data_IF_891565265431
#
_entry.id   IF_891565265431
#
_cell.length_a   1.000
_cell.length_b   1.000
_cell.length_c   1.000
_cell.angle_alpha   90.00
_cell.angle_beta   90.00
_cell.angle_gamma   90.00
#
_symmetry.space_group_name_H-M   'P 1'
#
loop_
_entity.id
_entity.type
_entity.pdbx_description
1 polymer ?
#
# COMPACT_ATOMS: atom_id res chain seq x y z
N UNK A 1 -4.55 -13.58 -12.23
CA UNK A 1 -3.80 -12.86 -11.96
C UNK A 1 -4.01 -11.93 -11.10
N UNK A 2 -2.42 -11.53 -10.33
CA UNK A 2 -1.78 -11.16 -8.76
C UNK A 2 -1.41 -10.47 -8.72
N UNK A 3 -1.49 -9.41 -8.58
CA UNK A 3 -0.54 -7.73 -7.76
C UNK A 3 0.38 -7.96 -6.65
N UNK A 4 1.55 -7.69 -6.91
CA UNK A 4 2.54 -7.84 -5.74
C UNK A 4 3.14 -6.25 -5.30
N UNK A 5 3.87 -6.16 -4.06
CA UNK A 5 4.65 -4.49 -4.42
C UNK A 5 5.57 -4.79 -3.79
N UNK A 6 6.54 -4.29 -4.74
CA UNK A 6 8.19 -3.94 -4.07
C UNK A 6 8.57 -2.51 -3.62
N UNK A 7 8.58 -2.36 -2.05
CA UNK A 7 8.58 -0.91 -1.57
C UNK A 7 10.25 -0.80 -1.58
N UNK A 8 11.02 0.35 -1.75
CA UNK A 8 12.11 0.33 -1.75
C UNK A 8 13.09 1.89 -0.64
N UNK A 9 13.19 1.25 1.02
CA UNK A 9 13.31 1.64 2.18
C UNK A 9 14.85 2.00 1.81
N UNK A 10 15.39 3.52 1.06
CA UNK A 10 16.57 3.84 0.54
C UNK A 10 17.35 4.11 2.06
N UNK A 11 16.71 4.61 2.94
CA UNK A 11 17.30 5.18 4.25
C UNK A 11 17.93 4.11 5.22
N UNK A 12 16.82 2.40 5.10
CA UNK A 12 16.87 1.31 6.06
C UNK A 12 18.22 -0.21 4.81
N UNK A 13 18.57 0.79 3.62
CA UNK A 13 18.70 -0.19 2.49
C UNK A 13 18.00 -1.14 3.18
N UNK A 14 16.23 -1.73 2.63
CA UNK A 14 15.71 -2.30 2.59
C UNK A 14 14.81 -2.85 1.62
N UNK A 15 14.34 -3.73 0.85
CA UNK A 15 13.24 -3.91 -0.42
C UNK A 15 12.29 -4.78 -0.14
N UNK A 16 11.16 -4.16 0.67
CA UNK A 16 10.32 -4.88 1.10
C UNK A 16 9.25 -5.23 -0.25
N UNK A 17 9.34 -6.67 0.01
CA UNK A 17 8.15 -7.96 -0.70
C UNK A 17 6.80 -7.42 0.14
N UNK A 18 5.61 -7.02 -0.46
CA UNK A 18 3.97 -7.45 -0.07
C UNK A 18 3.28 -8.00 -0.99
N UNK A 19 2.65 -8.80 0.18
CA UNK A 19 1.72 -10.19 -0.60
C UNK A 19 0.43 -10.07 0.48
N UNK A 20 -0.64 -9.73 -0.49
CA UNK A 20 -1.92 -9.20 0.09
C UNK A 20 -2.50 -10.68 0.26
N UNK A 21 -2.21 -11.53 -0.84
CA UNK A 21 -2.98 -13.43 -1.20
C UNK A 21 -1.45 -13.98 -0.57
N UNK A 22 -1.23 -14.46 0.88
CA UNK A 22 -0.18 -15.90 0.82
C UNK A 22 -0.34 -16.96 0.38
N UNK A 23 -1.83 -17.54 0.06
CA UNK A 23 -2.12 -18.78 -0.37
C UNK A 23 -2.36 -19.07 -1.64
N UNK A 24 -1.36 -17.55 -2.60
CA UNK A 24 -1.23 -17.81 -4.06
C UNK A 24 0.35 -18.80 -4.00
N UNK A 25 0.14 -19.07 -5.43
CA UNK A 25 1.79 -19.68 -5.81
C UNK A 25 2.68 -19.11 -5.71
N UNK A 26 3.93 -18.92 -4.71
CA UNK A 26 4.42 -18.30 -4.78
C UNK A 26 5.38 -17.07 -5.73
N UNK A 27 5.66 -16.27 -5.44
CA UNK A 27 5.54 -15.20 -6.29
C UNK A 27 7.03 -14.46 -6.30
N UNK A 28 7.37 -15.23 -4.97
CA UNK A 28 8.93 -14.98 -4.77
C UNK A 28 10.40 -15.03 -5.26
N UNK A 29 10.04 -15.70 -6.26
CA UNK A 29 11.31 -15.98 -7.11
C UNK A 29 11.23 -15.01 -8.37
N UNK A 30 10.34 -14.04 -8.74
CA UNK A 30 10.07 -13.19 -9.41
C UNK A 30 9.99 -11.98 -8.28
N UNK A 31 10.38 -11.77 -7.50
CA UNK A 31 10.58 -10.71 -6.36
C UNK A 31 11.69 -10.38 -6.24
N UNK A 32 12.80 -11.49 -5.87
CA UNK A 32 14.03 -11.84 -6.25
C UNK A 32 14.90 -11.61 -7.41
N UNK A 33 14.15 -11.91 -8.42
CA UNK A 33 15.08 -11.45 -9.70
C UNK A 33 14.20 -9.89 -10.15
N UNK A 34 13.35 -9.88 -9.77
CA UNK A 34 13.31 -8.08 -9.74
C UNK A 34 14.33 -6.92 -8.71
N UNK A 35 14.24 -7.30 -7.75
CA UNK A 35 15.02 -7.05 -6.62
C UNK A 35 16.43 -6.44 -7.26
N UNK A 36 17.04 -7.99 -7.58
CA UNK A 36 18.32 -8.16 -8.42
C UNK A 36 18.93 -7.44 -9.58
N UNK A 37 17.88 -7.34 -10.24
CA UNK A 37 17.78 -6.20 -11.43
C UNK A 37 18.01 -4.75 -11.03
N UNK A 38 16.85 -4.89 -9.71
CA UNK A 38 16.92 -3.46 -9.58
C UNK A 38 18.37 -2.30 -8.97
N UNK A 39 19.08 -3.73 -8.10
CA UNK A 39 20.60 -2.87 -7.42
C UNK A 39 21.31 -3.08 -8.48
N UNK A 40 21.16 -4.02 -9.50
CA UNK A 40 21.92 -4.05 -10.34
C UNK A 40 22.06 -2.52 -11.32
N UNK A 41 20.91 -1.74 -11.33
CA UNK A 41 20.51 -0.75 -12.12
C UNK A 41 20.86 0.57 -11.14
N UNK A 42 20.43 0.29 -9.96
CA UNK A 42 20.87 1.33 -8.52
C UNK A 42 22.50 1.19 -8.95
N UNK A 43 23.69 0.18 -9.27
CA UNK A 43 25.08 0.24 -9.26
C UNK A 43 25.40 1.03 -10.17
N UNK A 44 24.50 1.06 -11.70
CA UNK A 44 25.19 1.71 -12.56
C UNK A 44 25.33 3.23 -12.99
N UNK A 45 23.94 3.26 -11.82
CA UNK A 45 23.61 4.82 -11.41
C UNK A 45 24.89 5.68 -10.55
N UNK A 46 25.73 4.77 -9.85
CA UNK A 46 26.47 5.52 -8.76
C UNK A 46 25.84 5.11 -7.47
N UNK A 47 24.86 4.53 -7.37
CA UNK A 47 24.55 3.91 -5.58
C UNK A 47 25.48 2.43 -5.13
N UNK A 48 26.92 3.26 -5.35
CA UNK A 48 27.93 2.05 -4.95
C UNK A 48 27.25 0.79 -3.64
N UNK A 49 26.40 1.59 -2.94
CA UNK A 49 26.03 0.62 -1.42
C UNK A 49 24.85 -0.13 -2.16
N UNK A 50 24.19 -0.17 -2.89
CA UNK A 50 22.76 -0.89 -3.71
C UNK A 50 23.00 -2.59 -3.13
N UNK A 51 24.71 -3.05 -3.45
CA UNK A 51 24.80 -4.83 -2.97
C UNK A 51 24.53 -4.58 -1.46
N UNK A 52 23.64 -3.74 -0.60
CA UNK A 52 23.90 -4.04 0.42
C UNK A 52 22.38 -3.97 1.21
N UNK A 53 21.16 -3.58 0.06
CA UNK A 53 20.11 -3.39 0.24
C UNK A 53 19.74 -5.43 0.30
N UNK A 54 18.91 -5.47 1.38
CA UNK A 54 18.41 -6.95 1.46
C UNK A 54 16.64 -6.60 1.36
N UNK A 55 16.52 -7.92 0.36
CA UNK A 55 15.28 -8.18 0.17
C UNK A 55 14.29 -8.41 1.17
N UNK A 56 13.28 -8.32 1.97
CA UNK A 56 12.53 -8.85 2.90
C UNK A 56 11.21 -9.01 2.72
N UNK A 57 10.60 -10.23 2.83
CA UNK A 57 9.40 -10.55 3.14
C UNK A 57 8.35 -9.69 4.23
N UNK A 58 7.68 -9.35 3.50
CA UNK A 58 6.99 -8.25 5.18
C UNK A 58 5.51 -9.53 5.50
N UNK A 59 5.28 -9.69 6.67
CA UNK A 59 4.15 -10.71 6.92
C UNK A 59 3.09 -10.30 7.91
N UNK A 60 3.44 -8.74 8.68
CA UNK A 60 2.45 -8.21 8.87
C UNK A 60 1.95 -7.39 8.74
N UNK A 61 1.34 -7.41 7.64
CA UNK A 61 -0.05 -6.56 7.17
C UNK A 61 -1.15 -6.85 6.91
N UNK A 62 -1.83 -6.21 5.89
CA UNK A 62 -3.28 -6.85 6.21
C UNK A 62 -3.55 -7.70 4.62
N UNK A 63 -4.32 -8.80 4.76
CA UNK A 63 -4.19 -10.00 4.08
C UNK A 63 -5.92 -9.48 3.26
N UNK A 64 -5.75 -10.02 1.76
CA UNK A 64 -7.30 -9.86 1.09
C UNK A 64 -7.95 -11.41 1.51
N UNK A 65 -9.15 -11.21 1.24
CA UNK A 65 -10.27 -12.65 1.73
C UNK A 65 -10.59 -13.03 0.47
N UNK A 66 -10.75 -12.11 -0.63
CA UNK A 66 -11.52 -12.36 -2.28
C UNK A 66 -9.89 -12.49 -3.18
N UNK A 67 -10.49 -12.96 -4.39
CA UNK A 67 -9.64 -13.15 -5.21
C UNK A 67 -9.25 -12.29 -6.08
N UNK A 68 -9.67 -11.34 -6.44
CA UNK A 68 -10.08 -9.77 -6.66
C UNK A 68 -9.58 -8.15 -6.45
N UNK A 69 -9.26 -8.62 -5.36
CA UNK A 69 -8.93 -7.57 -4.17
C UNK A 69 -7.69 -6.78 -4.21
N UNK A 70 -6.48 -7.18 -4.83
CA UNK A 70 -5.34 -7.17 -5.02
C UNK A 70 -4.37 -5.94 -5.22
N UNK A 71 -5.27 -5.69 -6.19
CA UNK A 71 -5.01 -4.62 -6.91
C UNK A 71 -5.66 -3.37 -5.98
N UNK A 72 -6.43 -3.00 -5.51
CA UNK A 72 -6.95 -2.36 -4.19
C UNK A 72 -6.02 -2.27 -2.93
N UNK A 73 -5.60 -3.56 -2.51
CA UNK A 73 -4.81 -3.65 -1.37
C UNK A 73 -2.86 -3.09 -1.56
N UNK A 74 -3.10 -3.43 -2.72
CA UNK A 74 -1.45 -2.95 -3.34
C UNK A 74 -1.68 -1.42 -3.66
N UNK A 75 -3.19 -0.74 -3.90
CA UNK A 75 -3.33 1.06 -3.64
C UNK A 75 -2.53 1.36 -2.67
N UNK A 76 -3.75 0.77 -1.55
CA UNK A 76 -3.66 1.33 -0.06
C UNK A 76 -2.38 0.73 0.71
N UNK A 77 -1.31 -0.12 0.28
CA UNK A 77 -0.25 -0.08 1.15
C UNK A 77 0.78 0.80 0.35
N UNK A 78 0.72 1.25 -0.95
CA UNK A 78 1.48 2.55 -1.38
C UNK A 78 0.87 3.94 -0.85
N UNK A 79 -0.26 4.02 -0.48
CA UNK A 79 -0.45 5.06 0.20
C UNK A 79 -0.45 5.28 1.16
N UNK A 80 -0.62 4.38 2.50
CA UNK A 80 -0.06 3.96 3.27
C UNK A 80 1.71 4.32 3.74
N UNK A 81 2.28 4.11 3.00
CA UNK A 81 4.02 3.58 3.10
C UNK A 81 4.42 4.49 2.61
N UNK A 82 3.91 5.47 2.18
CA UNK A 82 4.44 6.61 1.18
C UNK A 82 4.41 7.97 2.31
N UNK A 83 3.87 7.40 3.98
CA UNK A 83 3.46 8.32 3.77
C UNK A 83 4.43 8.34 5.83
N UNK A 84 5.32 9.00 6.07
CA UNK A 84 5.99 8.99 7.40
C UNK A 84 5.17 8.63 8.59
N UNK A 85 5.78 7.18 9.15
CA UNK A 85 5.04 6.66 10.60
C UNK A 85 3.70 6.45 10.61
N UNK A 86 3.51 5.53 9.42
CA UNK A 86 1.78 5.12 9.09
C UNK A 86 1.84 3.51 8.96
N UNK A 87 1.29 3.27 10.12
CA UNK A 87 1.13 1.30 10.03
C UNK A 87 -0.34 0.91 8.94
N UNK A 88 -0.37 -0.30 8.82
CA UNK A 88 -1.04 -0.59 7.49
C UNK A 88 -2.50 -1.10 8.29
N UNK A 89 -3.02 0.21 8.70
CA UNK A 89 -4.23 -0.17 9.90
C UNK A 89 -6.06 0.33 8.75
N UNK A 90 -5.78 -1.03 8.28
CA UNK A 90 -6.97 -1.15 7.28
C UNK A 90 -7.17 -2.92 7.29
N UNK A 91 -8.36 -3.30 7.22
CA UNK A 91 -8.84 -4.33 6.85
C UNK A 91 -9.72 -4.65 5.10
N UNK A 92 -9.88 -6.04 5.00
CA UNK A 92 -10.48 -6.54 4.13
C UNK A 92 -12.44 -5.84 4.06
N UNK A 93 -12.15 -5.41 4.90
CA UNK A 93 -14.18 -4.70 4.74
C UNK A 93 -14.01 -3.15 4.83
N UNK A 94 -12.63 -2.34 4.44
CA UNK A 94 -13.10 -1.10 4.09
C UNK A 94 -12.72 -1.23 2.74
N UNK A 95 -12.53 -2.14 1.70
CA UNK A 95 -12.23 -2.20 0.55
C UNK A 95 -13.16 -1.97 -0.55
N UNK A 96 -14.62 -1.92 0.00
CA UNK A 96 -15.82 -1.34 -0.82
C UNK A 96 -15.90 0.41 -0.99
N UNK A 97 -15.46 0.97 0.20
CA UNK A 97 -15.41 2.15 0.38
C UNK A 97 -14.11 2.58 -0.30
N UNK A 98 -12.68 2.03 0.10
CA UNK A 98 -11.61 2.29 -1.19
C UNK A 98 -11.59 2.71 -2.54
N UNK A 99 -12.28 1.70 -3.08
CA UNK A 99 -13.03 1.36 -4.64
C UNK A 99 -13.23 2.54 -4.78
N UNK A 100 -14.44 3.31 -4.01
CA UNK A 100 -15.41 4.47 -4.23
C UNK A 100 -14.03 5.41 -4.29
N UNK A 101 -13.46 5.66 -3.52
CA UNK A 101 -12.34 6.69 -3.14
C UNK A 101 -11.23 6.88 -4.25
N UNK A 102 -10.67 5.67 -4.49
CA UNK A 102 -9.46 5.52 -5.82
C UNK A 102 -10.36 6.03 -7.14
N UNK A 103 -11.27 5.17 -7.10
CA UNK A 103 -12.40 6.02 -8.22
C UNK A 103 -12.63 7.28 -8.52
N UNK A 104 -12.89 8.23 -7.38
CA UNK A 104 -12.99 9.35 -7.25
C UNK A 104 -11.95 10.38 -7.26
N UNK A 105 -10.82 9.90 -6.80
CA UNK A 105 -9.01 10.67 -7.04
C UNK A 105 -9.04 10.37 -8.19
N UNK A 106 -8.93 9.14 -9.07
CA UNK A 106 -8.97 9.01 -10.66
C UNK A 106 -9.71 10.42 -11.25
N UNK A 107 -10.96 10.46 -11.13
CA UNK A 107 -11.91 11.30 -11.72
C UNK A 107 -11.48 12.71 -11.63
N UNK A 108 -10.97 12.66 -10.06
CA UNK A 108 -10.19 14.28 -9.34
C UNK A 108 -9.56 14.30 -10.51
N UNK A 109 -8.60 14.11 -10.56
CA UNK A 109 -7.18 14.06 -10.98
C UNK A 109 -6.13 14.23 -9.82
N UNK A 110 -6.61 14.01 -8.36
CA UNK A 110 -5.83 14.10 -7.47
C UNK A 110 -6.16 13.76 -5.83
N UNK A 111 -5.71 13.11 -5.47
CA UNK A 111 -6.06 12.63 -3.69
C UNK A 111 -6.21 13.89 -2.91
N UNK A 112 -7.64 13.58 -2.20
CA UNK A 112 -8.08 14.11 -1.39
C UNK A 112 -7.30 13.98 0.17
N UNK A 113 -6.59 14.87 0.99
CA UNK A 113 -6.09 14.69 2.09
C UNK A 113 -7.46 14.62 2.95
N UNK A 114 -8.21 13.85 3.34
CA UNK A 114 -9.44 13.75 4.09
C UNK A 114 -8.29 14.53 5.81
N UNK A 115 -8.89 15.52 6.55
CA UNK A 115 -8.54 16.05 7.26
C UNK A 115 -9.60 15.22 8.28
N UNK A 116 -9.05 13.69 9.44
CA UNK A 116 -9.71 13.01 9.87
C UNK A 116 -10.99 13.44 10.69
N UNK A 117 -11.51 14.04 10.80
CA UNK A 117 -12.15 15.04 11.48
C UNK A 117 -13.79 16.24 10.77
N UNK A 118 -13.65 15.65 9.60
CA UNK A 118 -14.60 16.44 8.81
C UNK A 118 -16.11 15.54 9.46
N UNK A 119 -16.62 15.84 10.43
CA UNK A 119 -17.98 15.70 10.93
C UNK A 119 -19.24 15.99 9.74
N UNK A 120 -19.07 16.47 8.50
CA UNK A 120 -19.85 16.78 7.74
C UNK A 120 -19.92 15.46 6.46
N UNK A 121 -18.73 15.41 6.32
CA UNK A 121 -18.09 13.91 5.18
C UNK A 121 -18.55 13.36 6.22
N UNK A 122 -18.64 12.60 7.15
CA UNK A 122 -19.05 11.28 8.08
C UNK A 122 -20.43 11.27 7.89
N UNK A 123 -20.93 12.39 8.34
CA UNK A 123 -22.52 13.03 8.21
C UNK A 123 -23.01 12.57 6.78
N UNK A 124 -22.46 12.76 5.41
CA UNK A 124 -22.93 12.89 4.13
C UNK A 124 -23.11 11.04 4.04
N UNK A 125 -21.44 10.71 4.41
CA UNK A 125 -21.44 8.92 3.88
C UNK A 125 -22.62 7.99 4.60
N UNK A 126 -22.42 8.21 5.95
CA UNK A 126 -23.84 7.77 6.68
C UNK A 126 -25.33 8.22 6.08
N UNK A 127 -25.48 8.92 5.61
CA UNK A 127 -26.35 9.35 4.71
C UNK A 127 -26.93 8.52 3.55
N UNK A 128 -25.60 8.03 2.57
CA UNK A 128 -25.99 7.88 1.44
C UNK A 128 -25.49 5.76 2.01
N UNK A 129 -25.76 5.27 3.21
CA UNK A 129 -25.38 3.97 3.60
C UNK A 129 -23.72 3.29 3.28
N UNK A 130 -23.03 4.58 3.15
CA UNK A 130 -21.31 3.77 3.37
C UNK A 130 -21.63 3.69 5.08
N UNK A 131 -20.19 2.52 4.95
CA UNK A 131 -20.22 1.70 6.48
C UNK A 131 -19.30 2.66 6.81
N UNK A 132 -19.70 2.79 8.53
CA UNK A 132 -18.51 4.21 9.34
C UNK A 132 -17.09 3.72 9.18
N UNK A 133 -16.67 4.91 8.53
CA UNK A 133 -15.17 5.21 8.39
C UNK A 133 -14.64 4.63 9.62
N UNK A 134 -13.61 3.84 9.66
CA UNK A 134 -13.03 3.13 10.97
C UNK A 134 -12.01 3.68 11.41
N UNK A 135 -11.93 4.94 10.80
CA UNK A 135 -11.27 6.43 11.99
C UNK A 135 -9.86 5.67 11.54
N UNK A 136 -8.81 5.79 10.36
CA UNK A 136 -7.70 5.39 10.63
C UNK A 136 -6.90 6.64 11.20
N UNK A 137 -6.57 6.05 12.32
CA UNK A 137 -5.59 7.25 12.65
C UNK A 137 -5.02 7.95 11.63
N UNK A 138 -5.31 9.57 11.94
CA UNK A 138 -4.29 10.56 10.99
C UNK A 138 -2.84 9.68 11.88
N UNK A 139 -1.59 9.34 10.62
CA UNK A 139 -0.44 9.44 10.51
C UNK A 139 -0.05 10.85 10.82
N UNK A 140 0.66 10.84 11.75
CA UNK A 140 0.83 12.54 12.00
C UNK A 140 1.43 13.23 11.47
N UNK A 141 0.68 14.34 10.51
CA UNK A 141 2.22 15.24 10.21
C UNK A 141 1.01 15.82 8.65
N UNK A 142 -0.50 15.34 8.21
CA UNK A 142 -1.50 15.76 7.21
C UNK A 142 -1.71 17.57 7.63
#
# INVERSE_FOLDING_TARGET
>A
MHWHLLVVKVAEKRIEWYNSMPTARSAKPYAVDVASALKEEMVSRGFLDATEFELVTVEDHPHQKTGYDCGIFMVKYMDFLSRDGCDLNFTQDDIPHFRGEIAADIIRGHLVDVPSSNAALQSMLQAHGVPHDHGYELCPGS
#
